data_IF_452608257514
#
_entry.id   IF_452608257514
#
_cell.length_a   1.000
_cell.length_b   1.000
_cell.length_c   1.000
_cell.angle_alpha   90.00
_cell.angle_beta   90.00
_cell.angle_gamma   90.00
#
_symmetry.space_group_name_H-M   'P 1'
#
loop_
_entity.id
_entity.type
_entity.pdbx_description
1 polymer ?
#
# COMPACT_ATOMS: atom_id res chain seq x y z
N UNK A 1 -40.84 -37.29 -15.39
CA UNK A 1 -39.44 -36.84 -14.74
C UNK A 1 -38.46 -35.62 -15.49
N UNK A 2 -38.67 -35.56 -16.73
CA UNK A 2 -37.65 -34.79 -17.52
C UNK A 2 -37.64 -33.03 -17.27
N UNK A 3 -39.39 -33.15 -16.89
CA UNK A 3 -39.63 -31.41 -16.42
C UNK A 3 -38.75 -31.00 -14.79
N UNK A 4 -38.89 -31.95 -14.28
CA UNK A 4 -38.70 -31.89 -12.75
C UNK A 4 -37.10 -31.52 -12.36
N UNK A 5 -36.06 -32.64 -13.48
CA UNK A 5 -34.50 -32.70 -14.01
C UNK A 5 -34.24 -31.36 -14.38
N UNK A 6 -35.11 -30.73 -14.99
CA UNK A 6 -34.75 -29.52 -15.64
C UNK A 6 -34.59 -28.10 -14.17
N UNK A 7 -36.04 -28.03 -14.12
CA UNK A 7 -36.05 -27.32 -12.34
C UNK A 7 -35.17 -27.42 -11.23
N UNK A 8 -34.32 -28.99 -11.19
CA UNK A 8 -33.22 -28.66 -10.06
C UNK A 8 -31.78 -28.25 -10.65
N UNK A 9 -31.58 -28.51 -12.30
CA UNK A 9 -30.45 -27.84 -12.90
C UNK A 9 -30.97 -26.20 -12.90
N UNK A 10 -31.88 -25.71 -13.62
CA UNK A 10 -31.68 -24.19 -13.21
C UNK A 10 -31.62 -23.52 -11.68
N UNK A 11 -32.04 -24.50 -10.77
CA UNK A 11 -31.88 -24.02 -9.37
C UNK A 11 -30.49 -23.94 -8.96
N UNK A 12 -29.58 -25.24 -9.50
CA UNK A 12 -28.40 -25.13 -9.02
C UNK A 12 -27.36 -24.23 -9.79
N UNK A 13 -27.75 -23.43 -10.81
CA UNK A 13 -27.33 -22.39 -11.51
C UNK A 13 -27.26 -21.30 -10.74
N UNK A 14 -28.47 -21.19 -10.40
CA UNK A 14 -28.81 -19.96 -9.36
C UNK A 14 -28.27 -19.51 -8.23
N UNK A 15 -28.07 -20.94 -7.74
CA UNK A 15 -27.69 -21.00 -6.47
C UNK A 15 -25.87 -21.09 -6.69
N UNK A 16 -25.15 -21.89 -7.80
CA UNK A 16 -23.82 -21.73 -8.24
C UNK A 16 -23.53 -19.71 -8.45
N UNK A 17 -24.49 -19.46 -8.90
CA UNK A 17 -24.08 -17.76 -9.27
C UNK A 17 -24.35 -16.76 -7.90
N UNK A 18 -25.51 -17.26 -7.15
CA UNK A 18 -25.86 -16.38 -6.21
C UNK A 18 -23.58 -16.93 -4.91
N UNK A 19 -23.58 -18.28 -5.58
CA UNK A 19 -22.30 -18.51 -4.49
C UNK A 19 -20.95 -17.69 -4.95
N UNK A 20 -20.95 -17.80 -6.42
CA UNK A 20 -19.48 -16.97 -7.21
C UNK A 20 -19.58 -15.15 -6.98
N UNK A 21 -21.01 -14.94 -6.71
CA UNK A 21 -21.23 -13.33 -6.54
C UNK A 21 -20.86 -12.91 -4.96
N UNK A 22 -20.52 -13.65 -3.67
CA UNK A 22 -20.99 -13.28 -2.88
C UNK A 22 -19.37 -12.99 -2.07
N UNK A 23 -18.44 -13.49 -2.97
CA UNK A 23 -17.11 -14.15 -2.74
C UNK A 23 -16.07 -13.04 -2.03
N UNK A 24 -15.91 -11.66 -2.60
CA UNK A 24 -14.61 -10.66 -2.40
C UNK A 24 -15.24 -9.27 -1.65
N UNK A 25 -16.49 -9.36 -0.99
CA UNK A 25 -16.58 -8.27 -0.42
C UNK A 25 -16.11 -8.50 1.65
N UNK A 26 -15.73 -9.46 1.85
CA UNK A 26 -14.95 -10.13 2.99
C UNK A 26 -13.68 -9.57 2.80
N UNK A 27 -13.16 -9.54 2.04
CA UNK A 27 -11.90 -9.82 1.50
C UNK A 27 -11.16 -8.06 2.12
N UNK A 28 -10.08 -8.11 2.97
CA UNK A 28 -9.71 -6.98 3.77
C UNK A 28 -8.36 -6.09 2.34
N UNK A 29 -8.72 -5.45 2.81
CA UNK A 29 -7.72 -4.19 1.85
C UNK A 29 -5.96 -4.21 2.12
N UNK A 30 -5.95 -5.33 3.55
CA UNK A 30 -4.51 -5.72 3.61
C UNK A 30 -4.69 -6.69 2.84
N UNK A 31 -4.91 -7.66 2.90
CA UNK A 31 -5.05 -8.77 2.00
C UNK A 31 -4.84 -8.18 0.07
N UNK A 32 -5.64 -7.23 -0.17
CA UNK A 32 -5.47 -6.94 -1.44
C UNK A 32 -4.25 -6.41 -1.97
N UNK A 33 -3.93 -5.68 -0.85
CA UNK A 33 -2.30 -5.23 -0.75
C UNK A 33 -1.22 -6.46 -0.99
N UNK A 34 -1.09 -6.93 0.03
CA UNK A 34 -0.27 -8.07 0.07
C UNK A 34 -0.21 -8.94 -1.07
N UNK A 35 -1.37 -9.44 -1.72
CA UNK A 35 -1.20 -9.79 -3.13
C UNK A 35 -0.83 -9.20 -4.47
N UNK A 36 -0.63 -7.77 -4.35
CA UNK A 36 -0.19 -7.53 -5.31
C UNK A 36 1.15 -7.34 -5.72
N UNK A 37 1.87 -7.93 -4.21
CA UNK A 37 2.90 -7.44 -4.19
C UNK A 37 3.98 -6.30 -4.55
N UNK A 38 3.67 -5.92 -5.51
CA UNK A 38 4.54 -4.74 -5.75
C UNK A 38 3.67 -3.64 -5.77
N UNK A 39 4.20 -2.49 -4.93
CA UNK A 39 3.95 -1.19 -4.60
C UNK A 39 5.03 -0.07 -5.07
N UNK A 40 4.06 0.93 -6.14
CA UNK A 40 5.43 2.23 -5.80
C UNK A 40 4.41 3.22 -5.31
N UNK A 41 5.14 4.38 -4.50
CA UNK A 41 4.82 5.01 -3.63
C UNK A 41 5.82 6.03 -4.18
N UNK A 42 4.29 7.61 -4.35
CA UNK A 42 5.05 8.88 -4.34
C UNK A 42 4.91 9.40 -2.91
N UNK A 43 5.92 9.88 -3.03
CA UNK A 43 5.81 10.81 -1.90
C UNK A 43 5.89 12.37 -2.16
N UNK A 44 4.97 13.10 -1.24
CA UNK A 44 4.42 15.02 -2.26
C UNK A 44 5.92 15.47 -1.52
N UNK A 45 7.05 15.17 -0.46
CA UNK A 45 8.29 14.93 -0.45
C UNK A 45 9.27 15.09 -1.12
N UNK A 46 9.26 13.69 -2.09
CA UNK A 46 10.16 13.44 -3.22
C UNK A 46 10.09 13.44 -4.37
N UNK A 47 11.25 13.52 -4.98
CA UNK A 47 10.81 13.72 -6.56
C UNK A 47 10.62 12.30 -6.86
N UNK A 48 11.25 10.90 -6.58
CA UNK A 48 11.24 9.86 -7.17
C UNK A 48 10.23 9.28 -6.31
N UNK A 49 9.66 7.98 -7.20
CA UNK A 49 8.88 7.31 -6.23
C UNK A 49 9.99 5.90 -5.50
N UNK A 50 9.13 5.12 -4.36
CA UNK A 50 9.74 4.56 -3.76
C UNK A 50 9.05 3.14 -4.36
N UNK A 51 10.05 2.25 -4.93
CA UNK A 51 9.59 0.66 -5.31
C UNK A 51 9.47 -0.11 -4.40
N UNK A 52 8.36 -1.13 -4.03
CA UNK A 52 8.66 -1.95 -3.22
C UNK A 52 8.32 -3.46 -3.89
N UNK A 53 9.03 -4.48 -3.24
CA UNK A 53 8.42 -5.79 -3.16
C UNK A 53 7.98 -6.47 -1.62
N UNK A 54 6.71 -6.05 -1.75
CA UNK A 54 6.42 -6.51 -0.44
C UNK A 54 6.49 -8.49 -0.11
N UNK A 55 6.57 -9.32 -0.75
CA UNK A 55 6.58 -9.99 -1.26
C UNK A 55 8.05 -11.00 -0.06
N UNK A 56 8.85 -10.51 -1.25
CA UNK A 56 10.51 -10.18 -0.98
C UNK A 56 10.95 -9.36 0.15
N UNK A 57 10.47 -8.40 0.57
CA UNK A 57 10.15 -7.40 1.31
C UNK A 57 12.18 -6.31 0.73
N UNK A 58 12.05 -6.28 -0.24
CA UNK A 58 12.96 -5.44 -1.15
C UNK A 58 11.86 -4.10 -1.37
N UNK A 59 12.99 -2.89 -1.28
CA UNK A 59 12.55 -1.79 -2.15
C UNK A 59 14.16 -1.11 -2.47
N UNK A 60 13.78 -0.10 -3.27
CA UNK A 60 14.55 0.75 -3.95
C UNK A 60 13.91 2.34 -4.33
N UNK A 61 14.89 3.44 -4.50
CA UNK A 61 14.09 4.12 -5.28
C UNK A 61 13.63 5.76 -4.42
N UNK A 62 13.60 6.92 -4.27
CA UNK A 62 12.89 7.80 -3.91
C UNK A 62 13.37 8.12 -2.23
N UNK A 63 14.15 7.43 -2.06
CA UNK A 63 15.25 7.72 -0.04
C UNK A 63 16.88 7.51 -0.06
N UNK A 64 17.62 7.58 -1.92
CA UNK A 64 19.17 7.04 -2.29
C UNK A 64 19.73 6.15 -1.44
N UNK A 65 18.87 5.09 -1.02
CA UNK A 65 18.92 3.97 -0.53
C UNK A 65 18.03 2.34 -1.28
N UNK A 66 18.86 1.30 -1.08
CA UNK A 66 18.54 0.24 -1.66
C UNK A 66 18.00 -0.44 -0.16
N UNK A 67 17.49 -1.74 0.24
CA UNK A 67 16.63 -2.11 1.14
C UNK A 67 16.68 -3.88 0.96
N UNK A 68 17.25 -4.61 1.75
CA UNK A 68 16.75 -5.94 1.17
C UNK A 68 16.27 -6.67 2.84
N UNK A 69 15.20 -6.43 3.39
CA UNK A 69 15.25 -6.89 4.92
C UNK A 69 14.98 -5.80 5.67
N UNK A 70 16.29 -6.20 6.21
CA UNK A 70 16.86 -4.94 7.56
C UNK A 70 18.35 -4.49 6.90
N UNK A 71 19.02 -5.21 5.48
CA UNK A 71 19.88 -4.80 5.54
C UNK A 71 19.78 -3.19 4.72
N UNK A 72 20.49 -2.35 4.74
CA UNK A 72 20.19 -1.23 3.75
C UNK A 72 21.69 -1.06 3.09
N UNK A 73 21.41 -0.76 1.93
CA UNK A 73 22.15 -0.60 0.63
C UNK A 73 22.51 1.30 0.48
N UNK A 74 23.76 1.62 1.18
CA UNK A 74 23.67 3.38 1.14
C UNK A 74 25.28 3.36 -0.07
N UNK A 75 25.78 4.80 0.03
CA UNK A 75 26.50 5.33 -0.17
C UNK A 75 27.58 5.97 0.99
N UNK A 76 29.10 5.68 1.76
CA UNK A 76 29.45 4.21 0.67
C UNK A 76 29.55 2.98 1.63
N UNK A 77 28.52 2.95 2.29
CA UNK A 77 28.13 1.84 3.11
C UNK A 77 27.08 1.02 3.13
N UNK A 78 26.92 -0.32 3.81
CA UNK A 78 26.36 -1.28 3.73
C UNK A 78 26.32 -2.00 5.32
N UNK A 79 25.19 -2.04 5.51
CA UNK A 79 24.63 -2.07 7.33
C UNK A 79 23.31 -2.85 7.41
N UNK A 80 23.28 -3.86 8.72
CA UNK A 80 22.19 -4.27 9.11
C UNK A 80 21.65 -3.17 10.06
N UNK A 81 20.18 -2.82 9.84
CA UNK A 81 19.46 -1.59 10.88
C UNK A 81 17.80 -2.08 10.88
N UNK A 82 17.46 -2.80 12.05
CA UNK A 82 16.65 -3.18 12.03
C UNK A 82 14.73 -1.88 12.46
N UNK A 83 15.85 -0.88 12.98
CA UNK A 83 14.75 0.75 13.06
C UNK A 83 14.89 1.30 11.78
N UNK A 84 15.68 0.79 10.54
CA UNK A 84 15.49 1.74 8.92
C UNK A 84 15.09 1.11 8.07
N UNK A 85 15.01 -0.22 8.06
CA UNK A 85 14.94 -1.65 7.30
C UNK A 85 13.18 -1.59 6.36
N UNK A 86 13.46 -2.47 5.58
CA UNK A 86 11.65 -2.44 5.00
C UNK A 86 10.79 -1.94 5.99
N UNK A 87 10.85 -2.66 6.94
CA UNK A 87 9.26 -2.48 8.08
C UNK A 87 9.12 -1.15 7.94
N UNK A 88 10.48 -0.72 8.67
CA UNK A 88 10.31 0.90 8.72
C UNK A 88 9.56 1.46 7.73
N UNK A 89 10.35 1.75 6.63
CA UNK A 89 9.90 2.17 5.25
C UNK A 89 8.87 1.99 5.25
N UNK A 90 8.24 0.60 4.82
CA UNK A 90 6.85 0.58 5.05
C UNK A 90 5.70 0.61 5.74
N UNK A 91 6.11 1.18 6.89
CA UNK A 91 5.22 1.42 8.26
C UNK A 91 5.23 3.29 7.56
N UNK A 92 6.07 4.06 7.42
CA UNK A 92 6.28 5.23 7.32
C UNK A 92 6.12 5.78 6.15
N UNK A 93 6.74 5.47 5.02
CA UNK A 93 6.56 6.15 3.64
C UNK A 93 5.69 5.72 3.24
N UNK A 94 5.11 4.32 2.85
CA UNK A 94 3.69 3.65 2.26
C UNK A 94 3.01 3.87 3.21
N UNK A 95 2.96 4.59 4.42
CA UNK A 95 2.01 4.81 5.36
C UNK A 95 0.64 3.21 5.69
N UNK A 96 1.40 2.04 5.48
CA UNK A 96 0.98 0.83 5.75
C UNK A 96 -0.37 1.14 7.04
N UNK A 97 0.34 1.19 8.11
CA UNK A 97 -0.83 0.93 9.09
C UNK A 97 -2.49 1.97 8.98
N UNK A 98 -2.44 3.27 7.77
CA UNK A 98 -3.17 3.43 7.78
C UNK A 98 -4.47 2.87 6.48
N UNK A 99 -3.37 2.16 5.19
CA UNK A 99 -3.95 1.66 4.02
C UNK A 99 -4.50 0.21 4.37
N UNK A 100 -3.69 -0.11 5.24
CA UNK A 100 -3.56 -1.74 5.28
C UNK A 100 -4.33 -2.63 6.89
N UNK A 101 -5.44 -2.09 6.92
CA UNK A 101 -6.54 -2.61 8.00
C UNK A 101 -7.28 -3.26 8.13
N UNK A 102 -8.66 -3.51 8.50
CA UNK A 102 -9.32 -4.22 8.59
C UNK A 102 -10.41 -3.96 7.93
N UNK A 103 -10.37 -2.95 7.30
CA UNK A 103 -11.24 -2.37 5.73
C UNK A 103 -11.66 -3.10 4.95
N UNK A 104 -12.74 -3.89 4.41
CA UNK A 104 -13.04 -4.74 3.72
C UNK A 104 -13.48 -4.13 2.26
N UNK A 105 -13.32 -4.73 1.39
CA UNK A 105 -13.24 -4.46 -0.31
C UNK A 105 -15.43 -4.03 -0.25
N UNK A 106 -15.91 -4.19 0.42
CA UNK A 106 -17.16 -4.50 0.45
C UNK A 106 -17.86 -2.80 1.44
N UNK A 107 -17.13 -2.61 1.97
CA UNK A 107 -16.66 -1.02 3.23
C UNK A 107 -16.53 -0.08 1.77
N UNK A 108 -15.26 -0.03 0.84
CA UNK A 108 -14.87 0.47 0.38
C UNK A 108 -15.89 0.85 -0.72
N UNK A 109 -16.06 -0.24 -1.56
CA UNK A 109 -17.54 -0.56 -2.29
C UNK A 109 -18.43 0.77 -2.04
N UNK A 110 -19.20 0.81 -0.76
CA UNK A 110 -20.13 0.95 -0.18
C UNK A 110 -20.36 2.53 0.26
N UNK A 111 -18.32 3.04 0.10
CA UNK A 111 -18.02 4.57 0.78
C UNK A 111 -17.59 5.10 -1.05
N UNK A 112 -18.35 4.43 -2.20
CA UNK A 112 -17.60 5.05 -3.50
C UNK A 112 -16.23 5.54 -3.68
N UNK A 113 -15.85 4.24 -3.17
CA UNK A 113 -13.79 4.28 -3.39
C UNK A 113 -13.55 5.69 -2.59
N UNK A 114 -13.83 5.92 -1.37
CA UNK A 114 -13.47 6.81 -0.77
C UNK A 114 -13.64 6.65 0.95
N UNK A 115 -12.45 6.33 1.35
CA UNK A 115 -12.66 6.13 3.31
C UNK A 115 -12.24 7.45 3.51
N UNK A 116 -13.23 8.19 4.70
CA UNK A 116 -12.20 8.98 5.92
C UNK A 116 -12.56 7.98 7.18
N UNK A 117 -11.82 7.63 7.73
CA UNK A 117 -11.57 7.56 9.20
C UNK A 117 -10.72 8.11 10.30
N UNK A 118 -10.97 7.84 11.88
CA UNK A 118 -10.41 8.63 13.02
C UNK A 118 -9.81 7.42 13.23
N UNK A 119 -8.32 7.77 13.32
CA UNK A 119 -7.22 6.54 13.49
C UNK A 119 -6.74 6.59 15.07
N UNK A 120 -7.10 7.45 15.58
CA UNK A 120 -6.69 8.02 17.48
C UNK A 120 -6.66 6.35 17.95
N UNK A 121 -7.56 5.48 17.55
CA UNK A 121 -7.35 4.25 18.51
C UNK A 121 -6.90 2.61 17.80
N UNK A 122 -6.23 3.03 17.24
CA UNK A 122 -5.20 1.81 16.68
C UNK A 122 -3.94 2.49 17.29
N UNK A 123 -3.16 1.62 17.87
CA UNK A 123 -1.72 2.20 18.30
C UNK A 123 -1.24 2.40 17.31
N UNK A 124 -0.89 1.51 16.36
CA UNK A 124 0.17 1.82 15.35
C UNK A 124 -0.33 3.13 14.07
N UNK A 125 -1.45 3.33 14.19
CA UNK A 125 -2.26 4.20 13.35
C UNK A 125 -1.95 5.96 13.88
N UNK A 126 -2.00 5.43 15.61
CA UNK A 126 -1.94 6.40 16.62
C UNK A 126 -0.62 6.68 16.29
N UNK A 127 0.56 6.11 16.79
CA UNK A 127 1.97 6.72 16.71
C UNK A 127 2.51 7.13 15.27
N UNK A 128 1.93 6.54 13.80
CA UNK A 128 2.04 7.19 12.82
C UNK A 128 1.41 8.52 12.34
N UNK A 129 -0.09 8.78 13.12
CA UNK A 129 -0.51 9.97 12.85
C UNK A 129 -0.11 11.55 13.64
N UNK A 130 0.21 11.16 15.11
CA UNK A 130 1.07 11.90 16.33
C UNK A 130 3.00 12.13 15.30
N UNK A 131 3.51 11.32 14.62
CA UNK A 131 4.82 11.69 13.73
C UNK A 131 4.32 12.70 12.92
N UNK A 132 3.76 11.93 11.62
CA UNK A 132 3.20 12.98 10.78
C UNK A 132 2.33 14.73 11.35
N UNK A 133 2.05 14.89 12.57
CA UNK A 133 1.59 15.55 13.31
C UNK A 133 3.10 16.70 13.10
N UNK A 134 4.61 16.47 13.10
CA UNK A 134 5.65 16.99 13.17
C UNK A 134 5.91 17.82 12.11
N UNK A 135 5.18 16.84 11.04
CA UNK A 135 4.92 17.12 9.65
C UNK A 135 4.56 18.17 8.82
N UNK A 136 3.38 18.99 9.65
CA UNK A 136 2.89 20.10 9.31
C UNK A 136 1.43 19.41 9.57
N UNK A 137 1.11 18.50 9.27
CA UNK A 137 -0.40 18.17 9.64
C UNK A 137 -1.09 18.24 10.81
N UNK A 138 -2.65 17.70 10.68
CA UNK A 138 -2.86 18.15 12.41
C UNK A 138 -4.48 16.80 12.57
N UNK A 139 -5.19 17.02 13.87
CA UNK A 139 -5.79 15.89 13.71
C UNK A 139 -5.72 14.41 13.59
N UNK A 140 -6.81 13.56 13.52
CA UNK A 140 -6.79 12.14 13.38
C UNK A 140 -7.48 11.55 12.73
N UNK A 141 -8.27 12.38 11.60
CA UNK A 141 -8.96 12.25 10.56
C UNK A 141 -7.35 11.76 9.34
N UNK A 142 -8.26 10.53 8.11
CA UNK A 142 -6.81 9.99 7.28
C UNK A 142 -8.22 9.97 6.04
N UNK A 143 -7.79 10.55 5.01
CA UNK A 143 -8.98 10.39 3.77
C UNK A 143 -7.82 9.03 2.59
N UNK A 144 -8.78 8.31 2.99
CA UNK A 144 -7.80 7.24 1.71
C UNK A 144 -8.80 7.12 0.53
N UNK A 145 -7.86 6.62 -0.66
CA UNK A 145 -9.07 7.05 -2.60
C UNK A 145 -8.42 5.39 -2.65
N UNK A 146 -9.60 4.77 -3.12
CA UNK A 146 -9.37 3.48 -3.72
C UNK A 146 -9.64 3.40 -5.44
N UNK A 147 -8.53 2.33 -5.85
CA UNK A 147 -9.04 2.06 -7.36
C UNK A 147 -10.30 1.44 -7.26
N UNK A 148 -10.46 1.03 -8.67
CA UNK A 148 -11.68 -0.13 -9.13
C UNK A 148 -11.42 -1.47 -8.53
N UNK A 149 -10.29 -2.03 -8.38
CA UNK A 149 -9.56 -3.36 -7.45
C UNK A 149 -9.51 -3.32 -5.89
N UNK A 150 -9.92 -2.01 -5.59
CA UNK A 150 -9.90 -1.53 -4.10
C UNK A 150 -8.43 -1.69 -3.79
N UNK A 151 -7.87 -1.23 -4.51
CA UNK A 151 -6.04 -1.35 -4.44
C UNK A 151 -5.98 0.51 -3.55
N UNK A 152 -5.59 1.14 -2.60
CA UNK A 152 -5.18 2.61 -2.21
C UNK A 152 -4.53 3.38 -3.46
N UNK A 153 -5.31 4.54 -3.77
CA UNK A 153 -4.33 4.81 -4.55
C UNK A 153 -3.52 6.24 -4.23
N UNK A 154 -4.28 6.80 -3.16
CA UNK A 154 -3.65 8.12 -2.53
C UNK A 154 -4.54 8.04 -1.15
N UNK A 155 -3.22 8.94 -0.24
CA UNK A 155 -3.94 9.62 1.17
C UNK A 155 -3.89 10.69 1.10
N UNK A 156 -4.58 11.37 1.83
CA UNK A 156 -4.96 12.69 2.61
C UNK A 156 -5.20 12.93 3.76
N UNK A 157 -4.31 14.34 4.31
CA UNK A 157 -4.08 14.49 5.68
C UNK A 157 -4.99 16.11 5.66
N UNK A 158 -5.07 16.37 6.74
CA UNK A 158 -5.25 17.89 6.88
C UNK A 158 -4.22 18.57 7.32
N UNK A 159 -4.18 19.69 6.69
CA UNK A 159 -2.82 20.67 6.50
C UNK A 159 -3.13 21.29 7.68
N UNK A 160 -2.02 21.31 8.42
CA UNK A 160 -2.09 22.29 9.94
C UNK A 160 -2.89 23.77 9.59
N UNK A 161 -1.96 24.61 8.60
CA UNK A 161 -2.20 25.36 8.85
C UNK A 161 -2.97 26.31 7.68
N UNK A 162 -3.28 25.48 6.52
CA UNK A 162 -4.38 25.77 5.43
C UNK A 162 -5.85 24.95 6.30
N UNK A 163 -6.07 24.46 7.06
CA UNK A 163 -6.98 23.16 7.22
C UNK A 163 -7.40 22.65 6.30
N UNK A 164 -6.94 22.44 5.15
CA UNK A 164 -7.53 21.72 4.10
C UNK A 164 -6.79 20.42 3.69
N UNK A 165 -7.56 19.30 2.89
CA UNK A 165 -7.01 18.59 2.96
C UNK A 165 -5.62 18.28 1.75
N UNK A 166 -4.69 17.79 2.35
CA UNK A 166 -3.55 17.54 1.13
C UNK A 166 -3.12 16.20 1.18
N UNK A 167 -2.77 15.75 -0.07
CA UNK A 167 -2.40 14.32 -0.16
C UNK A 167 -0.61 14.48 0.12
N UNK A 168 -0.48 13.12 0.84
CA UNK A 168 0.78 13.03 1.40
C UNK A 168 1.52 12.14 0.41
N UNK A 169 1.14 10.89 -0.33
CA UNK A 169 1.11 9.94 -0.55
C UNK A 169 0.40 9.52 -1.55
N UNK A 170 0.75 9.22 -2.90
CA UNK A 170 0.00 8.11 -3.67
C UNK A 170 0.53 6.77 -4.30
N UNK A 171 0.01 5.91 -4.87
CA UNK A 171 0.36 4.33 -4.79
C UNK A 171 -0.28 4.31 -6.14
N UNK A 172 0.70 3.62 -6.60
CA UNK A 172 0.18 2.79 -7.81
C UNK A 172 1.16 1.36 -8.02
N UNK A 173 0.33 0.44 -8.71
CA UNK A 173 0.45 -1.15 -8.50
C UNK A 173 0.96 -1.76 -10.37
N UNK A 174 2.14 -1.41 -10.15
CA UNK A 174 3.19 -2.00 -11.69
C UNK A 174 2.52 -3.13 -11.93
N UNK A 175 2.24 -3.54 -12.90
CA UNK A 175 2.44 -5.08 -13.60
C UNK A 175 4.13 -5.72 -13.99
N UNK A 176 4.43 -5.25 -13.24
CA UNK A 176 6.05 -6.01 -12.99
C UNK A 176 6.17 -7.78 -12.65
N UNK A 177 7.31 -8.25 -13.24
CA UNK A 177 7.30 -9.82 -13.11
C UNK A 177 8.65 -9.70 -11.83
N UNK A 178 8.63 -10.59 -10.73
CA UNK A 178 9.85 -10.90 -10.23
C UNK A 178 11.04 -10.61 -10.11
N UNK A 179 11.56 -11.40 -11.67
CA UNK A 179 12.84 -10.78 -12.25
C UNK A 179 13.08 -9.52 -12.64
N UNK A 180 12.04 -9.05 -12.88
CA UNK A 180 12.50 -7.56 -14.00
C UNK A 180 12.13 -6.75 -12.27
N UNK A 181 12.04 -6.99 -11.25
CA UNK A 181 11.93 -6.19 -10.28
C UNK A 181 13.35 -6.63 -9.71
N UNK A 182 13.87 -7.92 -9.26
CA UNK A 182 15.19 -7.92 -8.89
C UNK A 182 16.42 -7.37 -9.64
N UNK A 183 15.92 -7.16 -11.08
CA UNK A 183 17.10 -6.43 -12.11
C UNK A 183 17.17 -5.58 -11.66
N UNK A 184 15.84 -4.58 -11.71
CA UNK A 184 15.91 -3.38 -11.31
C UNK A 184 16.28 -2.90 -9.79
N UNK A 185 16.20 -3.48 -8.78
CA UNK A 185 17.00 -3.57 -7.49
C UNK A 185 18.19 -3.94 -7.40
N UNK A 186 18.96 -4.87 -8.50
CA UNK A 186 20.22 -5.00 -8.16
C UNK A 186 21.08 -3.88 -9.09
N UNK A 187 20.87 -3.72 -10.16
CA UNK A 187 21.26 -1.82 -11.04
C UNK A 187 21.69 -0.69 -9.70
N UNK A 188 19.99 -0.69 -9.41
CA UNK A 188 20.11 0.60 -8.00
C UNK A 188 20.94 0.61 -7.26
N UNK A 189 20.98 -0.75 -6.31
CA UNK A 189 22.03 -1.36 -5.21
C UNK A 189 23.26 -0.89 -5.65
N UNK A 190 23.76 -1.07 -6.86
CA UNK A 190 25.01 -0.88 -7.51
C UNK A 190 25.32 0.62 -7.85
N UNK A 191 24.53 1.34 -8.32
CA UNK A 191 24.56 2.49 -8.07
C UNK A 191 24.68 3.31 -7.07
N UNK A 192 23.96 3.40 -6.07
CA UNK A 192 23.80 3.93 -4.66
C UNK A 192 24.97 3.61 -4.18
N UNK A 193 25.94 1.93 -4.53
CA UNK A 193 27.01 2.28 -3.83
C UNK A 193 28.24 2.75 -4.92
N UNK A 194 27.76 3.11 -5.94
CA UNK A 194 29.00 3.97 -6.77
C UNK A 194 28.95 5.51 -6.36
N UNK A 195 27.79 5.55 -5.47
CA UNK A 195 27.53 7.28 -5.49
C UNK A 195 27.18 8.02 -6.38
N UNK A 196 26.11 7.42 -7.53
CA UNK A 196 25.43 7.71 -8.71
C UNK A 196 24.18 7.70 -7.91
N UNK A 197 23.66 8.78 -7.75
CA UNK A 197 22.03 9.03 -8.05
C UNK A 197 21.56 9.64 -9.15
N UNK A 198 20.13 9.01 -9.27
CA UNK A 198 19.74 9.55 -10.30
C UNK A 198 18.62 10.65 -9.32
N UNK A 199 19.23 12.12 -10.21
CA UNK A 199 18.67 13.20 -9.73
C UNK A 199 17.16 13.87 -10.22
#
# INVERSE_FOLDING_TARGET
>A
MKKIKLIYTLFLCILMGMITGCTNNYTTIKEKIDKANFVRVELSSSRDPLDMDLATKRLYGGICVGVDGDTIYDYPDTYQDKLLGFNYTKKVYALYPFIADQTTVGEVKKANYVIVKNVKNNSNQRKLIEFLHDYGFKGYRVKIFYNHDCLPVKVQLIDRDTNKWKTITKYSYPRITEKEYEKNWKKYVKEVKAGYYLD
#
